data_IF_443102129634
#
_entry.id   IF_443102129634
#
_cell.length_a   1.000
_cell.length_b   1.000
_cell.length_c   1.000
_cell.angle_alpha   90.00
_cell.angle_beta   90.00
_cell.angle_gamma   90.00
#
_symmetry.space_group_name_H-M   'P 1'
#
loop_
_entity.id
_entity.type
_entity.pdbx_description
1 polymer ?
#
# COMPACT_ATOMS: atom_id res chain seq x y z
N UNK A 1 -1.58 15.35 -29.21
CA UNK A 1 -0.68 14.45 -29.03
C UNK A 1 -1.65 13.13 -28.76
N UNK A 2 -0.86 12.08 -29.78
CA UNK A 2 -1.37 10.85 -29.88
C UNK A 2 -1.06 10.21 -28.58
N UNK A 3 -2.56 9.81 -28.29
CA UNK A 3 -2.98 9.14 -27.38
C UNK A 3 -2.87 7.23 -27.77
N UNK A 4 -1.00 6.77 -26.92
CA UNK A 4 -0.53 5.50 -27.16
C UNK A 4 -1.79 4.75 -27.16
N UNK A 5 -2.15 3.48 -27.27
CA UNK A 5 -3.21 2.42 -27.57
C UNK A 5 -2.21 1.78 -26.43
N UNK A 6 -3.39 2.37 -24.85
CA UNK A 6 -3.14 1.88 -23.96
C UNK A 6 -4.13 0.79 -23.25
N UNK A 7 -4.00 -0.09 -22.88
CA UNK A 7 -4.30 -1.81 -22.63
C UNK A 7 -5.69 -1.31 -21.48
N UNK A 8 -6.89 -1.22 -21.81
CA UNK A 8 -8.02 -1.47 -20.32
C UNK A 8 -7.74 -2.41 -19.94
N UNK A 9 -6.99 -1.93 -18.51
CA UNK A 9 -6.94 -3.06 -17.58
C UNK A 9 -8.22 -3.01 -16.23
N UNK A 10 -8.45 -4.25 -15.88
CA UNK A 10 -9.01 -4.45 -14.66
C UNK A 10 -8.10 -4.43 -13.22
N UNK A 11 -8.03 -3.27 -12.49
CA UNK A 11 -7.31 -2.78 -11.72
C UNK A 11 -7.95 -3.26 -10.21
N UNK A 12 -7.55 -3.99 -9.18
CA UNK A 12 -7.98 -4.18 -8.01
C UNK A 12 -7.38 -2.82 -7.38
N UNK A 13 -7.29 -1.81 -6.35
CA UNK A 13 -7.15 -0.88 -5.40
C UNK A 13 -7.19 -1.45 -3.90
N UNK A 14 -6.25 -1.90 -3.63
CA UNK A 14 -6.29 -1.99 -2.14
C UNK A 14 -6.33 -0.84 -1.26
N UNK A 15 -6.83 -0.55 -0.18
CA UNK A 15 -7.31 0.45 0.50
C UNK A 15 -7.54 0.16 2.20
N UNK A 16 -7.52 1.05 2.57
CA UNK A 16 -7.72 0.59 4.51
C UNK A 16 -9.44 1.04 4.21
N UNK A 17 -10.24 0.15 4.85
CA UNK A 17 -11.64 -0.18 4.96
C UNK A 17 -12.07 1.61 5.06
N UNK A 18 -11.82 2.24 6.16
CA UNK A 18 -11.79 3.44 6.53
C UNK A 18 -11.45 4.53 5.55
N UNK A 19 -11.15 4.17 4.39
CA UNK A 19 -10.26 4.60 3.21
C UNK A 19 -11.08 4.91 2.16
N UNK A 20 -11.93 3.79 1.98
CA UNK A 20 -12.44 3.56 0.57
C UNK A 20 -13.35 5.01 0.64
N UNK A 21 -12.90 5.57 -0.69
CA UNK A 21 -13.45 7.02 -1.07
C UNK A 21 -15.37 6.70 -1.67
N UNK A 22 -15.96 8.03 -1.43
CA UNK A 22 -16.91 7.87 -2.00
C UNK A 22 -16.98 8.56 -3.91
N UNK A 23 -18.17 8.04 -4.25
CA UNK A 23 -18.53 8.16 -5.65
C UNK A 23 -18.12 9.47 -6.12
N UNK A 24 -18.16 9.83 -5.35
CA UNK A 24 -18.38 11.72 -5.62
C UNK A 24 -17.66 12.69 -4.13
N UNK A 25 -17.19 13.86 -4.79
CA UNK A 25 -16.73 14.85 -4.13
C UNK A 25 -17.68 15.87 -3.81
N UNK A 26 -18.82 15.93 -4.72
CA UNK A 26 -19.67 17.07 -4.37
C UNK A 26 -20.28 17.34 -3.13
N UNK A 27 -20.20 18.72 -2.96
CA UNK A 27 -20.66 19.19 -1.45
C UNK A 27 -19.86 18.81 -0.29
N UNK A 28 -18.88 18.09 -0.27
CA UNK A 28 -17.58 17.57 0.70
C UNK A 28 -16.66 19.02 0.66
N UNK A 29 -16.51 19.12 1.66
CA UNK A 29 -15.23 20.14 2.39
C UNK A 29 -13.80 19.60 1.91
N UNK A 30 -12.67 20.43 1.71
CA UNK A 30 -11.07 20.01 1.88
C UNK A 30 -11.26 18.98 3.18
N UNK A 31 -11.57 19.07 4.15
CA UNK A 31 -11.07 18.63 5.32
C UNK A 31 -12.01 17.50 5.93
N UNK A 32 -12.86 17.72 4.85
CA UNK A 32 -13.73 15.63 5.32
C UNK A 32 -12.80 14.86 4.03
N UNK A 33 -12.94 15.65 2.62
CA UNK A 33 -11.64 14.93 1.75
C UNK A 33 -10.80 14.75 2.10
N UNK A 34 -9.81 15.18 2.94
CA UNK A 34 -8.49 14.76 3.16
C UNK A 34 -8.18 13.57 3.54
N UNK A 35 -8.68 12.63 4.64
CA UNK A 35 -8.32 11.25 4.72
C UNK A 35 -8.48 10.51 3.97
N UNK A 36 -8.87 10.39 2.57
CA UNK A 36 -8.80 9.44 1.77
C UNK A 36 -8.90 10.19 0.13
N UNK A 37 -8.50 11.40 0.35
CA UNK A 37 -8.07 12.01 -0.72
C UNK A 37 -7.23 11.40 -1.75
N UNK A 38 -6.08 10.50 -1.06
CA UNK A 38 -5.12 9.79 -1.90
C UNK A 38 -6.00 8.80 -2.98
N UNK A 39 -6.83 8.21 -2.35
CA UNK A 39 -7.04 7.11 -2.49
C UNK A 39 -8.23 7.23 -4.02
N UNK A 40 -8.96 8.47 -3.50
CA UNK A 40 -10.16 9.28 -4.26
C UNK A 40 -9.07 9.23 -5.97
N UNK A 41 -8.43 10.17 -5.62
CA UNK A 41 -7.72 10.57 -6.75
C UNK A 41 -6.70 9.56 -7.62
N UNK A 42 -6.25 8.35 -6.69
CA UNK A 42 -5.87 7.28 -7.79
C UNK A 42 -7.04 6.77 -8.23
N UNK A 43 -7.98 6.31 -7.79
CA UNK A 43 -9.25 6.00 -8.11
C UNK A 43 -9.62 6.64 -9.40
N UNK A 44 -9.99 7.67 -9.20
CA UNK A 44 -10.48 8.93 -10.42
C UNK A 44 -9.49 8.93 -11.27
N UNK A 45 -8.23 9.22 -11.19
CA UNK A 45 -7.21 9.19 -12.44
C UNK A 45 -7.69 7.47 -13.12
N UNK A 46 -7.34 6.44 -12.38
CA UNK A 46 -7.20 5.53 -12.93
C UNK A 46 -8.64 4.87 -13.93
N UNK A 47 -9.83 5.50 -13.58
CA UNK A 47 -10.86 5.54 -13.94
C UNK A 47 -11.16 6.38 -15.29
N UNK A 48 -10.53 7.31 -15.17
CA UNK A 48 -10.47 8.21 -15.85
C UNK A 48 -9.15 7.86 -17.17
N UNK A 49 -8.19 7.03 -17.17
CA UNK A 49 -7.53 6.50 -18.06
C UNK A 49 -8.18 5.40 -19.04
N UNK A 50 -9.13 5.61 -18.54
CA UNK A 50 -10.11 3.96 -19.21
C UNK A 50 -10.12 2.72 -18.56
N UNK A 51 -9.35 2.70 -17.53
CA UNK A 51 -9.23 1.44 -16.92
C UNK A 51 -10.75 0.77 -16.21
N UNK A 52 -10.67 -0.59 -15.86
CA UNK A 52 -11.75 -1.47 -14.86
C UNK A 52 -11.40 -0.92 -13.68
N UNK A 53 -11.95 -0.22 -12.43
CA UNK A 53 -11.47 0.33 -11.39
C UNK A 53 -12.24 -0.64 -9.80
N UNK A 54 -11.50 -1.52 -9.17
CA UNK A 54 -12.05 -2.01 -7.95
C UNK A 54 -11.17 -1.80 -6.58
N UNK A 55 -11.85 -0.62 -6.18
CA UNK A 55 -11.77 -0.62 -4.72
C UNK A 55 -12.06 -1.29 -3.78
N UNK A 56 -11.14 -2.10 -2.77
CA UNK A 56 -11.64 -2.96 -1.58
C UNK A 56 -11.24 -2.71 -0.78
N UNK A 57 -12.26 -2.36 0.08
CA UNK A 57 -11.89 -1.99 1.86
C UNK A 57 -10.92 -2.83 2.44
N UNK A 58 -9.63 -3.32 3.29
CA UNK A 58 -9.47 -3.89 3.97
C UNK A 58 -9.01 -3.16 5.67
N UNK A 59 -8.92 -4.55 6.49
CA UNK A 59 -8.81 -4.45 7.95
C UNK A 59 -8.09 -5.25 8.29
N UNK A 60 -9.02 -6.88 8.34
CA UNK A 60 -8.55 -7.75 9.28
C UNK A 60 -8.61 -9.41 8.32
N UNK A 61 -9.50 -8.99 6.80
CA UNK A 61 -9.59 -10.15 6.40
C UNK A 61 -9.12 -10.10 4.60
N UNK A 62 -7.76 -11.38 5.00
CA UNK A 62 -7.78 -11.66 3.30
C UNK A 62 -8.37 -12.35 2.32
N UNK A 63 -9.73 -12.41 2.95
CA UNK A 63 -11.02 -13.75 2.43
C UNK A 63 -11.09 -12.37 1.12
N UNK A 64 -11.16 -11.01 1.78
CA UNK A 64 -12.12 -10.42 0.58
C UNK A 64 -11.16 -10.10 -0.57
N UNK A 65 -9.66 -10.27 -0.55
CA UNK A 65 -8.54 -10.04 -1.61
C UNK A 65 -9.01 -11.46 -2.25
N UNK A 66 -9.17 -12.55 -1.70
CA UNK A 66 -9.64 -13.46 -1.94
C UNK A 66 -10.84 -13.65 -3.23
N UNK A 67 -12.26 -13.73 -3.01
CA UNK A 67 -13.04 -13.10 -3.58
C UNK A 67 -12.93 -12.19 -4.46
N UNK A 68 -12.46 -10.76 -4.78
CA UNK A 68 -12.08 -9.91 -5.43
C UNK A 68 -11.55 -10.36 -6.66
N UNK A 69 -10.00 -11.08 -6.24
CA UNK A 69 -9.90 -12.11 -7.03
C UNK A 69 -9.99 -13.10 -8.32
N UNK A 70 -11.43 -13.81 -7.77
CA UNK A 70 -12.01 -14.96 -8.59
C UNK A 70 -12.75 -14.40 -8.96
N UNK A 71 -14.07 -13.22 -8.52
CA UNK A 71 -14.78 -12.05 -9.20
C UNK A 71 -14.48 -11.24 -10.17
N UNK A 72 -13.15 -10.52 -10.13
CA UNK A 72 -13.32 -9.67 -11.21
C UNK A 72 -11.85 -9.51 -11.93
N UNK A 73 -11.31 -10.92 -11.87
CA UNK A 73 -9.89 -11.93 -12.11
C UNK A 73 -9.03 -10.37 -13.03
N UNK A 74 -8.83 -9.26 -11.83
CA UNK A 74 -7.91 -8.09 -12.19
C UNK A 74 -6.15 -8.22 -12.55
N UNK A 75 -6.12 -7.55 -13.29
CA UNK A 75 -4.84 -7.74 -14.35
C UNK A 75 -3.73 -7.34 -13.47
N UNK A 76 -3.96 -6.19 -12.39
CA UNK A 76 -2.93 -5.95 -11.75
C UNK A 76 -4.27 -5.50 -9.75
N UNK A 77 -2.65 -5.68 -8.97
CA UNK A 77 -3.16 -5.14 -7.58
C UNK A 77 -2.72 -3.29 -7.38
N UNK A 78 -3.51 -2.30 -7.46
CA UNK A 78 -3.20 -0.95 -7.22
C UNK A 78 -3.27 -1.33 -5.50
N UNK A 79 -1.17 -1.35 -4.49
CA UNK A 79 -1.37 -1.52 -3.08
C UNK A 79 -1.62 0.02 -2.72
N UNK A 80 -2.36 0.11 -2.12
CA UNK A 80 -2.43 1.82 -1.12
C UNK A 80 -2.41 1.18 0.30
N UNK A 81 -2.32 -0.12 0.98
CA UNK A 81 -2.28 -0.10 2.12
C UNK A 81 -0.92 0.04 2.96
N UNK A 82 -1.35 0.99 4.33
CA UNK A 82 -0.26 1.10 5.17
C UNK A 82 -0.02 -0.02 6.21
N UNK A 83 -1.24 -0.74 6.42
CA UNK A 83 -1.41 -1.46 7.60
C UNK A 83 -1.81 -2.55 7.36
N UNK A 84 -1.79 -3.66 8.04
CA UNK A 84 -3.12 -4.53 8.75
C UNK A 84 -3.29 -4.83 9.96
N UNK A 85 -4.92 -5.02 10.64
CA UNK A 85 -5.00 -5.34 12.05
C UNK A 85 -4.37 -4.27 12.54
N UNK A 86 -4.40 -2.93 12.36
CA UNK A 86 -3.73 -1.97 13.20
C UNK A 86 -1.81 -1.70 12.95
N UNK A 87 -0.98 -2.67 12.66
CA UNK A 87 0.25 -2.91 12.40
C UNK A 87 0.26 -2.84 11.22
N UNK A 88 1.52 -1.45 11.05
CA UNK A 88 2.21 -0.94 9.62
C UNK A 88 2.69 -2.46 9.26
N UNK A 89 3.70 -3.19 9.87
CA UNK A 89 4.74 -4.00 9.61
C UNK A 89 3.69 -5.09 9.04
N UNK A 90 2.46 -5.28 8.95
CA UNK A 90 1.46 -6.46 8.71
C UNK A 90 1.06 -6.20 7.02
N UNK A 91 1.34 -5.00 6.28
CA UNK A 91 1.37 -4.74 4.98
C UNK A 91 2.38 -5.67 4.05
N UNK A 92 3.53 -5.89 4.64
CA UNK A 92 4.09 -6.90 4.31
C UNK A 92 3.65 -8.51 4.04
N UNK A 93 2.74 -8.70 4.87
CA UNK A 93 2.03 -10.06 4.36
C UNK A 93 0.98 -10.02 3.51
N UNK A 94 0.43 -8.91 3.40
CA UNK A 94 -0.92 -8.53 2.29
C UNK A 94 -0.38 -9.02 1.27
N UNK A 95 1.14 -7.84 0.62
CA UNK A 95 1.89 -8.42 -0.38
C UNK A 95 2.41 -9.67 -0.53
N UNK A 96 2.49 -10.39 0.51
CA UNK A 96 3.15 -12.36 0.07
C UNK A 96 1.57 -12.67 -0.55
N UNK A 97 0.86 -12.79 0.37
CA UNK A 97 -0.27 -13.03 -0.57
C UNK A 97 -0.74 -13.12 -1.67
N UNK A 98 -0.23 -11.88 -2.47
CA UNK A 98 -0.54 -11.58 -3.76
C UNK A 98 0.93 -12.14 -3.96
N UNK A 99 2.03 -12.38 -4.15
CA UNK A 99 2.88 -12.97 -4.53
C UNK A 99 2.85 -14.32 -4.87
N UNK A 100 1.74 -15.10 -3.09
CA UNK A 100 1.12 -16.59 -3.29
C UNK A 100 -0.06 -17.06 -4.47
N UNK A 101 -0.86 -15.61 -4.64
CA UNK A 101 -1.11 -15.93 -5.75
C UNK A 101 -1.33 -15.67 -6.75
N UNK A 102 0.01 -15.31 -7.56
CA UNK A 102 0.81 -14.70 -8.62
C UNK A 102 0.02 -13.72 -9.04
N UNK A 103 -0.68 -12.53 -8.58
CA UNK A 103 -1.31 -11.20 -8.63
C UNK A 103 -0.22 -10.53 -8.98
N UNK A 104 0.03 -9.98 -10.02
CA UNK A 104 0.69 -8.32 -9.92
C UNK A 104 -0.04 -7.78 -9.18
N UNK A 105 1.23 -7.29 -8.95
CA UNK A 105 1.35 -5.71 -8.01
C UNK A 105 1.94 -4.40 -8.00
N UNK A 106 1.51 -3.55 -7.35
CA UNK A 106 2.47 -2.18 -7.59
C UNK A 106 3.09 -2.16 -6.34
N UNK A 107 4.72 -1.13 -6.14
CA UNK A 107 4.93 -1.07 -5.11
C UNK A 107 6.22 -2.03 -4.64
N UNK A 108 6.42 -1.90 -3.18
CA UNK A 108 7.93 -2.77 -2.80
C UNK A 108 7.14 -4.01 -2.50
N UNK A 109 8.03 -5.33 -3.11
CA UNK A 109 8.24 -6.74 -2.45
C UNK A 109 8.14 -6.66 -0.94
N UNK A 110 7.80 -8.18 -0.35
CA UNK A 110 7.33 -8.49 1.26
C UNK A 110 8.93 -8.11 1.80
N UNK A 111 10.06 -8.28 0.74
CA UNK A 111 11.78 -7.96 1.40
C UNK A 111 11.70 -6.76 1.45
N UNK A 112 11.58 -6.19 0.16
CA UNK A 112 11.90 -4.93 0.55
C UNK A 112 11.21 -3.95 2.15
N UNK A 113 9.50 -4.25 2.03
CA UNK A 113 8.77 -4.13 3.15
C UNK A 113 9.48 -4.65 4.23
N UNK A 114 10.01 -5.43 4.71
CA UNK A 114 10.34 -5.57 6.03
C UNK A 114 11.56 -5.06 5.96
N UNK A 115 12.23 -4.60 4.86
CA UNK A 115 13.44 -3.87 5.41
C UNK A 115 13.62 -2.77 5.58
N UNK A 116 12.16 -1.78 5.02
CA UNK A 116 12.09 -0.78 5.35
C UNK A 116 11.43 -0.26 6.71
N UNK A 117 10.75 -1.12 6.80
CA UNK A 117 9.75 -1.14 8.01
C UNK A 117 10.58 -0.87 9.55
N UNK A 118 11.92 -1.39 9.50
CA UNK A 118 12.79 -1.60 10.91
C UNK A 118 13.84 -0.12 10.36
N UNK A 119 14.20 1.38 10.93
CA UNK A 119 14.68 2.00 10.82
C UNK A 119 16.00 2.04 11.10
N UNK A 120 16.31 0.84 11.84
CA UNK A 120 17.61 0.90 12.80
C UNK A 120 17.89 -0.57 11.65
N UNK A 121 17.63 -1.61 11.34
CA UNK A 121 18.32 -2.30 9.67
C UNK A 121 18.33 -1.88 8.59
N UNK A 122 17.69 -0.60 8.38
CA UNK A 122 17.66 0.03 7.29
C UNK A 122 18.84 0.93 7.07
N UNK A 123 19.13 1.82 8.73
CA UNK A 123 20.06 2.39 8.81
C UNK A 123 21.88 1.37 8.28
N UNK A 124 21.65 -0.02 8.50
CA UNK A 124 22.89 -0.43 8.42
C UNK A 124 22.73 -1.33 7.46
N UNK A 125 22.22 -1.57 6.60
CA UNK A 125 22.45 -1.51 5.60
C UNK A 125 22.87 -0.77 4.69
N UNK A 126 21.94 0.87 4.76
CA UNK A 126 22.63 1.73 4.28
C UNK A 126 24.25 2.46 4.70
N UNK A 127 24.41 2.41 5.90
CA UNK A 127 25.98 2.13 5.78
C UNK A 127 26.71 1.56 5.69
N UNK A 128 26.36 0.01 5.65
CA UNK A 128 27.52 -0.97 4.78
C UNK A 128 27.41 -0.84 3.48
N UNK A 129 26.64 -0.39 2.87
CA UNK A 129 26.79 0.17 1.61
C UNK A 129 27.12 1.91 1.14
N UNK A 130 27.92 2.56 2.22
CA UNK A 130 28.62 3.92 2.54
C UNK A 130 27.88 4.91 1.89
N UNK A 131 26.32 4.25 2.24
CA UNK A 131 25.35 5.97 1.92
C UNK A 131 24.84 6.11 3.42
N UNK A 132 25.00 7.39 3.68
CA UNK A 132 25.23 8.81 4.62
C UNK A 132 23.74 8.57 5.09
N UNK A 133 23.75 7.83 6.92
CA UNK A 133 22.71 7.83 8.07
C UNK A 133 22.74 8.68 9.11
N UNK A 134 22.54 8.99 9.79
CA UNK A 134 22.47 9.70 10.97
C UNK A 134 22.43 8.64 12.22
N UNK A 135 23.86 9.15 12.58
CA UNK A 135 23.95 8.01 14.27
C UNK A 135 22.75 7.98 14.91
N UNK A 136 22.63 6.48 15.04
CA UNK A 136 22.01 5.78 15.93
C UNK A 136 21.88 4.77 17.01
N UNK A 137 21.40 4.70 17.98
CA UNK A 137 21.67 3.83 19.04
C UNK A 137 19.78 2.97 19.12
N UNK A 138 19.70 1.58 19.21
CA UNK A 138 18.46 1.26 19.63
C UNK A 138 18.34 1.22 21.44
N UNK A 139 16.88 1.34 21.99
CA UNK A 139 16.73 0.97 23.06
C UNK A 139 15.72 -0.13 23.09
N UNK A 140 16.07 -1.09 23.96
CA UNK A 140 14.73 -2.08 23.39
C UNK A 140 13.65 -1.71 25.07
N UNK A 141 12.60 -2.24 24.94
CA UNK A 141 11.23 -1.82 25.48
C UNK A 141 11.43 -2.25 26.59
N UNK A 142 11.08 -1.87 28.39
CA UNK A 142 11.52 -2.48 29.44
C UNK A 142 12.61 -2.47 29.42
N UNK A 143 13.88 -1.97 29.47
CA UNK A 143 15.53 -1.89 29.81
C UNK A 143 15.70 -0.46 30.07
N UNK A 144 16.64 -0.64 31.17
CA UNK A 144 17.46 0.78 31.22
C UNK A 144 18.17 0.89 30.37
N UNK A 145 17.73 1.96 29.62
CA UNK A 145 18.64 2.63 28.37
C UNK A 145 20.18 3.19 28.87
N UNK A 146 20.84 2.69 28.19
CA UNK A 146 22.52 3.50 28.56
C UNK A 146 23.16 3.89 26.84
N UNK A 147 23.32 5.00 27.13
CA UNK A 147 23.36 6.09 26.08
C UNK A 147 24.71 5.23 25.51
N UNK A 148 25.25 5.47 24.44
CA UNK A 148 26.70 4.76 23.92
C UNK A 148 27.74 5.89 24.38
#
# INVERSE_FOLDING_TARGET
MSSKNTRRLRVLVLVHEDLVPPETTEGLSDKQIQPWRTEYDVISTLKSMGHEVYPIGLYSDLGVIRKALEEHKPHIAFNLLEEFHGYAVYDQHVVSYLELMKQPYTGCNPRGLTLAHDKALSKKILAYHRIQVPGFAVFPINRKARRP
#
